data_IF_248762382522
#
_entry.id   IF_248762382522
#
_cell.length_a   1.000
_cell.length_b   1.000
_cell.length_c   1.000
_cell.angle_alpha   90.00
_cell.angle_beta   90.00
_cell.angle_gamma   90.00
#
_symmetry.space_group_name_H-M   'P 1'
#
loop_
_entity.id
_entity.type
_entity.pdbx_description
1 polymer ?
#
# COMPACT_ATOMS: atom_id res chain seq x y z
N UNK A 1 -34.67 22.37 -27.59
CA UNK A 1 -33.16 22.06 -27.34
C UNK A 1 -33.06 20.86 -26.48
N UNK A 2 -32.14 19.89 -26.70
CA UNK A 2 -32.82 18.90 -26.00
C UNK A 2 -31.39 19.01 -24.61
N UNK A 3 -32.22 19.02 -23.10
CA UNK A 3 -31.45 18.87 -22.09
C UNK A 3 -30.39 17.49 -22.28
N UNK A 4 -29.29 17.55 -21.93
CA UNK A 4 -28.18 16.92 -21.54
C UNK A 4 -28.35 16.69 -20.21
N UNK A 5 -28.44 15.54 -20.15
CA UNK A 5 -29.28 15.00 -18.78
C UNK A 5 -27.28 14.60 -18.03
N UNK A 6 -26.78 15.18 -17.35
CA UNK A 6 -25.61 15.04 -16.49
C UNK A 6 -25.54 13.75 -15.75
N UNK A 7 -25.09 13.00 -16.65
CA UNK A 7 -24.49 11.47 -15.86
C UNK A 7 -24.14 11.77 -14.47
N UNK A 8 -24.29 11.42 -13.39
CA UNK A 8 -23.95 12.10 -12.44
C UNK A 8 -22.19 10.71 -12.26
N UNK A 9 -21.44 11.77 -12.07
CA UNK A 9 -20.17 11.20 -12.21
C UNK A 9 -19.56 10.09 -11.13
N UNK A 10 -19.33 8.98 -11.82
CA UNK A 10 -19.06 7.84 -10.79
C UNK A 10 -17.86 7.97 -9.85
N UNK A 11 -18.46 7.55 -8.30
CA UNK A 11 -18.21 8.10 -7.24
C UNK A 11 -16.89 7.43 -7.18
N UNK A 12 -16.29 8.21 -6.52
CA UNK A 12 -14.42 7.78 -6.16
C UNK A 12 -14.16 6.30 -5.48
N UNK A 13 -13.88 5.47 -6.75
CA UNK A 13 -13.63 4.20 -6.11
C UNK A 13 -12.42 4.18 -5.20
N UNK A 14 -12.72 4.10 -4.04
CA UNK A 14 -11.69 3.59 -2.58
C UNK A 14 -10.42 2.18 -3.52
N UNK A 15 -9.70 2.67 -3.72
CA UNK A 15 -8.44 1.29 -4.56
C UNK A 15 -7.80 0.69 -3.06
N UNK A 16 -8.29 0.36 -2.75
CA UNK A 16 -7.55 -0.48 -1.44
C UNK A 16 -6.42 -1.83 -2.10
N UNK A 17 -4.89 -1.14 -1.45
CA UNK A 17 -4.01 -1.93 -1.85
C UNK A 17 -3.19 -2.45 -0.56
N UNK A 18 -3.38 -3.67 -0.55
CA UNK A 18 -2.72 -5.00 0.64
C UNK A 18 -1.35 -5.30 -0.21
N UNK A 19 -0.31 -4.47 0.86
CA UNK A 19 0.93 -5.41 0.75
C UNK A 19 0.94 -6.53 1.39
N UNK A 20 1.63 -8.05 1.05
CA UNK A 20 1.90 -8.52 2.42
C UNK A 20 3.44 -8.86 1.76
N UNK A 21 4.06 -8.40 2.97
CA UNK A 21 5.62 -8.78 2.80
C UNK A 21 6.07 -9.71 4.32
N UNK A 22 7.20 -10.53 3.71
CA UNK A 22 7.92 -11.76 4.24
C UNK A 22 8.15 -11.17 5.56
N UNK A 23 7.92 -11.91 6.49
CA UNK A 23 9.08 -11.24 7.88
C UNK A 23 10.44 -11.85 7.97
N UNK A 24 10.35 -13.11 7.36
CA UNK A 24 11.97 -13.67 6.69
C UNK A 24 12.32 -12.78 6.12
N UNK A 25 12.23 -12.24 5.35
CA UNK A 25 13.46 -11.41 4.20
C UNK A 25 13.01 -9.89 4.65
N UNK A 26 11.92 -9.66 5.63
CA UNK A 26 12.38 -8.34 6.28
C UNK A 26 13.38 -8.31 7.52
N UNK A 27 13.26 -9.46 8.18
CA UNK A 27 13.66 -9.71 9.66
C UNK A 27 15.31 -10.69 9.59
N UNK A 28 15.91 -10.60 10.67
CA UNK A 28 16.62 -12.22 10.87
C UNK A 28 15.44 -12.76 11.95
N UNK A 29 15.98 -14.02 12.68
CA UNK A 29 15.43 -14.35 14.00
C UNK A 29 15.51 -13.78 14.79
N UNK A 30 14.69 -13.21 15.69
CA UNK A 30 14.70 -12.98 17.04
C UNK A 30 14.81 -11.27 16.84
N UNK A 31 15.16 -10.42 15.62
CA UNK A 31 15.65 -9.20 15.42
C UNK A 31 14.45 -8.28 14.90
N UNK A 32 14.55 -7.17 14.92
CA UNK A 32 13.48 -6.12 14.53
C UNK A 32 14.33 -5.31 13.49
N UNK A 33 15.62 -5.41 13.10
CA UNK A 33 16.37 -4.69 12.38
C UNK A 33 16.05 -5.02 11.61
N UNK A 34 15.91 -4.25 9.98
CA UNK A 34 15.57 -4.52 9.12
C UNK A 34 17.14 -5.15 8.34
N UNK A 35 16.87 -6.30 7.44
CA UNK A 35 17.65 -6.45 6.35
C UNK A 35 17.65 -6.06 5.65
N UNK A 36 19.14 -5.95 4.41
CA UNK A 36 18.95 -5.38 3.23
C UNK A 36 17.74 -5.51 2.88
N UNK A 37 17.83 -6.76 2.08
CA UNK A 37 16.56 -7.55 1.59
C UNK A 37 15.22 -6.37 1.87
N UNK A 38 15.40 -6.66 3.09
CA UNK A 38 14.03 -5.70 3.72
C UNK A 38 13.84 -4.11 3.52
N UNK A 39 14.69 -3.63 3.51
CA UNK A 39 14.94 -2.36 3.11
C UNK A 39 14.38 -1.98 1.91
N UNK A 40 15.27 -3.19 0.64
CA UNK A 40 14.79 -2.90 -0.86
C UNK A 40 13.17 -3.27 -1.00
N UNK A 41 12.80 -3.90 -0.18
CA UNK A 41 11.49 -4.58 -0.21
C UNK A 41 10.58 -2.94 0.08
N UNK A 42 10.96 -2.69 0.98
CA UNK A 42 9.78 -1.41 1.50
C UNK A 42 10.25 -0.08 0.80
N UNK A 43 11.36 0.19 0.18
CA UNK A 43 11.46 0.85 -1.06
C UNK A 43 10.64 0.84 -1.99
N UNK A 44 10.70 -0.21 -2.71
CA UNK A 44 9.72 -0.69 -3.66
C UNK A 44 8.37 -0.23 -3.55
N UNK A 45 7.88 -0.71 -2.87
CA UNK A 45 6.83 -0.40 -1.72
C UNK A 45 6.27 1.18 -2.09
N UNK A 46 7.10 1.52 -1.29
CA UNK A 46 7.06 3.19 -1.33
C UNK A 46 7.06 3.56 -2.47
N UNK A 47 8.10 3.60 -3.68
CA UNK A 47 7.74 3.97 -5.02
C UNK A 47 6.23 3.21 -5.62
N UNK A 48 5.98 2.84 -5.47
CA UNK A 48 4.86 2.44 -5.97
C UNK A 48 3.53 3.32 -5.31
N UNK A 49 3.54 3.49 -4.21
CA UNK A 49 2.76 3.77 -3.60
C UNK A 49 2.83 5.66 -4.07
N UNK A 50 4.16 6.17 -4.14
CA UNK A 50 4.24 7.62 -4.29
C UNK A 50 3.73 7.84 -5.82
N UNK A 51 3.92 6.72 -6.94
CA UNK A 51 3.56 6.72 -8.04
C UNK A 51 2.23 6.80 -8.44
N UNK A 52 1.38 6.25 -7.16
CA UNK A 52 -0.07 6.26 -7.25
C UNK A 52 -0.80 7.75 -7.19
N UNK A 53 0.13 8.26 -6.42
CA UNK A 53 -0.15 9.67 -5.91
C UNK A 53 -1.51 9.69 -5.60
N UNK A 54 -1.89 8.97 -4.25
CA UNK A 54 -3.87 8.45 -3.96
C UNK A 54 -3.81 10.08 -3.15
N UNK A 55 -5.32 10.69 -3.50
CA UNK A 55 -5.60 11.75 -3.29
C UNK A 55 -6.01 11.65 -1.87
N UNK A 56 -6.53 10.82 -0.74
CA UNK A 56 -6.79 10.31 0.37
C UNK A 56 -6.37 9.15 0.15
N UNK A 57 -5.21 9.39 1.42
CA UNK A 57 -4.37 8.49 1.57
C UNK A 57 -4.30 7.65 3.14
N UNK A 58 -4.35 6.35 3.70
CA UNK A 58 -3.65 6.35 4.88
C UNK A 58 -3.48 4.79 4.84
N UNK A 59 -2.17 4.42 5.79
CA UNK A 59 -1.57 3.24 5.69
C UNK A 59 -1.75 3.28 7.02
N UNK A 60 -1.89 1.75 7.28
CA UNK A 60 -1.90 0.70 8.57
C UNK A 60 -0.50 0.06 7.68
N UNK A 61 -0.05 0.01 9.09
CA UNK A 61 0.99 -1.30 9.35
C UNK A 61 0.80 -2.08 10.28
N UNK A 62 0.45 -3.73 9.70
CA UNK A 62 0.35 -4.60 10.70
C UNK A 62 1.58 -5.42 10.50
N UNK A 63 2.12 -5.83 11.55
CA UNK A 63 2.52 -6.75 11.80
C UNK A 63 2.08 -8.37 12.47
N UNK A 64 2.22 -9.29 12.05
CA UNK A 64 2.10 -10.79 12.38
C UNK A 64 3.15 -11.87 12.51
N UNK A 65 3.03 -12.01 14.09
CA UNK A 65 3.95 -13.53 14.34
C UNK A 65 3.08 -14.79 14.15
N UNK A 66 3.63 -15.62 14.05
CA UNK A 66 2.44 -17.20 14.27
C UNK A 66 3.05 -17.05 15.76
N UNK A 67 1.88 -17.38 16.33
CA UNK A 67 1.80 -17.43 17.98
C UNK A 67 2.96 -19.14 18.27
#
# INVERSE_FOLDING_TARGET
APVVEEVPAPAPQVVEKNFALNSDVLFAFGKDTLKPEGVAALNGLYQQIVEFQPKDWDAVVVGSAEQ
#
